data_IF_133973411732
#
_entry.id   IF_133973411732
#
_cell.length_a   1.000
_cell.length_b   1.000
_cell.length_c   1.000
_cell.angle_alpha   90.00
_cell.angle_beta   90.00
_cell.angle_gamma   90.00
#
_symmetry.space_group_name_H-M   'P 1'
#
loop_
_entity.id
_entity.type
_entity.pdbx_description
1 polymer ?
#
# COMPACT_ATOMS: atom_id res chain seq x y z
N UNK A 1 -13.67 18.61 -5.20
CA UNK A 1 -12.90 17.46 -6.12
C UNK A 1 -12.23 17.46 -4.63
N UNK A 2 -12.01 16.26 -3.92
CA UNK A 2 -11.23 15.64 -3.19
C UNK A 2 -10.14 14.76 -3.89
N UNK A 3 -8.87 15.24 -3.67
CA UNK A 3 -7.80 13.67 -4.18
C UNK A 3 -7.91 12.97 -2.43
N UNK A 4 -7.99 11.75 -3.27
CA UNK A 4 -8.58 10.28 -2.50
C UNK A 4 -6.88 9.54 -2.16
N UNK A 5 -6.13 9.82 -1.30
CA UNK A 5 -4.85 8.70 -0.81
C UNK A 5 -5.20 7.93 -0.13
N UNK A 6 -5.16 6.68 -0.67
CA UNK A 6 -5.44 5.13 -0.02
C UNK A 6 -4.11 4.47 0.58
N UNK A 7 -4.84 3.83 1.59
CA UNK A 7 -3.82 2.78 2.52
C UNK A 7 -4.63 1.45 2.19
N UNK A 8 -3.90 0.05 2.12
CA UNK A 8 -4.21 -1.10 1.81
C UNK A 8 -3.73 -1.79 2.93
N UNK A 9 -4.72 -2.74 3.47
CA UNK A 9 -4.51 -4.09 3.80
C UNK A 9 -5.73 -5.58 3.78
N UNK A 10 -5.05 -6.27 4.24
CA UNK A 10 -6.04 -7.80 4.72
C UNK A 10 -6.56 -8.30 3.61
N UNK A 11 -5.74 -9.78 2.89
CA UNK A 11 -6.35 -10.72 2.87
C UNK A 11 -6.79 -11.92 3.99
N UNK A 12 -7.56 -12.40 4.29
CA UNK A 12 -8.19 -13.40 5.24
C UNK A 12 -7.52 -14.40 4.93
N UNK A 13 -7.03 -15.96 5.23
CA UNK A 13 -7.01 -16.87 5.23
C UNK A 13 -5.61 -17.82 5.19
N UNK A 14 -4.72 -18.34 6.25
CA UNK A 14 -3.78 -19.60 6.26
C UNK A 14 -2.37 -19.39 6.16
N UNK A 15 -2.02 -19.46 7.72
CA UNK A 15 -0.11 -19.57 7.25
C UNK A 15 0.43 -17.81 7.97
N UNK A 16 0.19 -17.56 9.05
CA UNK A 16 1.30 -16.50 10.02
C UNK A 16 1.84 -15.46 9.42
N UNK A 17 0.91 -14.67 8.83
CA UNK A 17 1.84 -13.05 9.15
C UNK A 17 0.51 -12.22 8.28
N UNK A 18 0.01 -11.38 9.14
CA UNK A 18 -0.80 -10.25 9.22
C UNK A 18 -0.24 -8.98 8.63
N UNK A 19 0.44 -8.40 7.63
CA UNK A 19 1.25 -7.19 7.16
C UNK A 19 0.07 -5.95 7.33
N UNK A 20 -0.70 -5.63 8.75
CA UNK A 20 -1.24 -4.45 8.53
C UNK A 20 -0.14 -3.12 8.46
N UNK A 21 -0.93 -2.25 7.67
CA UNK A 21 0.10 -0.98 7.39
C UNK A 21 0.05 -0.23 9.02
N UNK A 22 1.36 -0.72 9.52
CA UNK A 22 1.29 0.06 10.84
C UNK A 22 0.42 1.46 11.06
N UNK A 23 0.17 1.46 12.14
CA UNK A 23 -1.05 2.36 12.74
C UNK A 23 -0.25 4.03 12.52
N UNK A 24 0.97 3.83 13.19
CA UNK A 24 1.92 5.34 13.16
C UNK A 24 1.99 5.53 11.30
N UNK A 25 2.32 4.98 10.30
CA UNK A 25 1.80 5.42 9.22
C UNK A 25 0.47 5.91 8.69
N UNK A 26 -0.44 4.92 8.91
CA UNK A 26 -1.47 5.89 8.93
C UNK A 26 -1.99 7.27 9.32
N UNK A 27 -1.76 6.89 10.23
CA UNK A 27 -1.92 8.06 11.63
C UNK A 27 -1.13 9.48 10.87
N UNK A 28 -0.11 9.38 10.60
CA UNK A 28 0.76 10.23 10.05
C UNK A 28 0.17 10.45 8.47
N UNK A 29 -0.08 9.87 7.46
CA UNK A 29 -0.77 10.31 6.51
C UNK A 29 -2.07 11.12 6.49
N UNK A 30 -3.11 11.14 8.01
CA UNK A 30 -4.07 11.46 7.73
C UNK A 30 -3.76 13.08 8.53
N UNK A 31 -2.51 12.87 9.40
CA UNK A 31 -2.45 14.28 9.90
C UNK A 31 -1.75 15.29 8.95
N UNK A 32 -1.03 14.56 7.95
CA UNK A 32 0.08 15.47 6.76
C UNK A 32 -0.86 15.68 6.06
N UNK A 33 -1.85 15.03 5.11
CA UNK A 33 -2.96 15.09 4.25
C UNK A 33 -4.27 15.45 4.88
N UNK A 34 -4.47 16.43 5.12
CA UNK A 34 -5.95 16.79 6.06
C UNK A 34 -7.02 16.84 4.91
N UNK A 35 -6.69 16.92 3.61
CA UNK A 35 -7.32 17.24 2.75
C UNK A 35 -8.22 16.36 1.77
N UNK A 36 -7.21 14.82 1.64
CA UNK A 36 -7.29 13.55 1.44
C UNK A 36 -8.89 12.87 2.56
N UNK A 37 -8.94 11.75 1.72
CA UNK A 37 -9.77 10.80 2.22
C UNK A 37 -8.88 9.80 2.18
N UNK A 38 -8.25 9.30 3.73
CA UNK A 38 -7.45 8.15 4.05
C UNK A 38 -8.04 6.93 4.44
N UNK A 39 -8.39 6.23 3.42
CA UNK A 39 -9.37 5.10 3.43
C UNK A 39 -8.41 3.76 3.93
N UNK A 40 -8.53 2.77 4.73
CA UNK A 40 -8.06 1.68 5.61
C UNK A 40 -8.63 0.39 4.42
N UNK A 41 -8.03 0.30 3.55
CA UNK A 41 -8.50 -1.06 2.72
C UNK A 41 -8.61 -2.77 3.89
N UNK A 42 -9.14 -2.97 4.32
CA UNK A 42 -9.56 -4.61 4.99
C UNK A 42 -9.83 -5.76 4.41
N UNK A 43 -9.93 -5.71 3.24
CA UNK A 43 -10.46 -7.08 2.77
C UNK A 43 -11.92 -7.79 2.73
N UNK A 44 -12.19 -6.86 3.66
CA UNK A 44 -13.72 -7.40 4.40
C UNK A 44 -14.76 -6.70 3.30
N UNK A 45 -16.26 -7.72 3.09
CA UNK A 45 -17.38 -7.02 2.52
C UNK A 45 -17.46 -7.06 0.96
N UNK A 46 -18.34 -6.78 0.49
CA UNK A 46 -18.33 -7.47 -1.27
C UNK A 46 -17.02 -6.98 -1.72
N UNK A 47 -17.05 -7.82 -2.96
CA UNK A 47 -15.80 -7.53 -3.98
C UNK A 47 -15.66 -6.29 -4.22
N UNK A 48 -17.17 -6.16 -4.93
CA UNK A 48 -17.21 -4.71 -5.59
C UNK A 48 -16.62 -3.68 -5.13
N UNK A 49 -17.54 -3.53 -3.78
CA UNK A 49 -16.76 -2.62 -2.85
C UNK A 49 -15.49 -2.24 -2.74
N UNK A 50 -14.91 -3.18 -2.55
CA UNK A 50 -13.11 -3.44 -2.41
C UNK A 50 -12.71 -2.87 -3.84
N UNK A 51 -12.90 -3.30 -5.23
CA UNK A 51 -12.70 -3.34 -6.22
C UNK A 51 -12.93 -1.56 -6.92
N UNK A 52 -13.93 -1.00 -6.03
CA UNK A 52 -14.32 0.26 -6.63
C UNK A 52 -13.59 1.44 -5.74
N UNK A 53 -12.87 0.83 -4.69
CA UNK A 53 -11.83 1.96 -3.73
C UNK A 53 -10.66 1.82 -4.21
N UNK A 54 -9.96 0.72 -4.58
CA UNK A 54 -8.97 0.94 -5.80
C UNK A 54 -9.34 1.85 -7.20
N UNK A 55 -10.49 1.40 -7.60
CA UNK A 55 -10.61 2.28 -8.75
C UNK A 55 -10.64 3.73 -8.49
N UNK A 56 -10.50 4.30 -7.46
CA UNK A 56 -11.19 5.47 -6.97
C UNK A 56 -9.61 6.02 -6.37
N UNK A 57 -8.83 5.66 -6.44
CA UNK A 57 -7.39 5.43 -5.62
C UNK A 57 -6.71 6.64 -6.63
N UNK A 58 -6.08 8.03 -5.85
CA UNK A 58 -5.36 8.93 -6.37
C UNK A 58 -4.11 8.01 -5.85
N UNK A 59 -3.39 7.57 -4.77
CA UNK A 59 -2.37 7.10 -4.17
C UNK A 59 -2.58 5.74 -3.45
N UNK A 60 -1.58 4.74 -3.65
CA UNK A 60 -1.75 3.58 -3.38
C UNK A 60 -0.57 3.23 -2.15
N UNK A 61 -0.97 3.61 -0.73
CA UNK A 61 0.40 3.11 -0.07
C UNK A 61 -0.02 1.19 1.02
N UNK A 62 0.55 0.63 0.60
CA UNK A 62 0.49 -0.75 0.62
C UNK A 62 1.55 -1.76 1.22
N UNK A 63 1.52 -2.16 2.77
CA UNK A 63 2.81 -3.08 2.66
C UNK A 63 2.36 -4.38 1.29
N UNK A 64 4.09 -4.75 1.38
CA UNK A 64 3.93 -6.27 0.60
C UNK A 64 3.01 -6.99 1.05
N UNK A 65 1.92 -7.28 -0.47
CA UNK A 65 1.09 -8.87 -0.21
C UNK A 65 -0.05 -8.45 -1.16
N UNK A 66 -1.15 -9.62 -1.55
CA UNK A 66 -1.87 -9.79 -1.97
C UNK A 66 -2.55 -8.96 -2.55
N UNK A 67 -2.95 -7.80 -1.82
CA UNK A 67 -4.13 -7.15 -1.41
C UNK A 67 -3.42 -6.06 -2.81
N UNK A 68 -2.09 -5.88 -2.75
CA UNK A 68 -1.78 -4.67 -3.67
C UNK A 68 -2.18 -5.45 -5.00
N UNK A 69 -2.32 -6.28 -5.28
CA UNK A 69 -2.96 -6.78 -6.97
C UNK A 69 -4.47 -5.97 -7.24
N UNK A 70 -5.24 -5.64 -6.27
CA UNK A 70 -6.25 -4.80 -6.85
C UNK A 70 -5.81 -3.58 -7.60
N UNK A 71 -4.21 -2.98 -7.24
CA UNK A 71 -3.81 -1.87 -8.39
C UNK A 71 -4.65 -2.26 -10.36
N UNK A 72 -4.98 -3.53 -10.25
CA UNK A 72 -5.17 -4.12 -11.30
C UNK A 72 -6.71 -2.89 -11.85
N UNK A 73 -7.49 -2.69 -11.40
CA UNK A 73 -8.29 -1.61 -11.38
C UNK A 73 -8.14 -0.09 -11.14
N UNK A 74 -7.47 0.08 -11.22
CA UNK A 74 -6.61 1.50 -10.75
C UNK A 74 -6.60 2.44 -11.74
N UNK A 75 -6.80 3.11 -11.81
CA UNK A 75 -6.21 4.37 -12.84
C UNK A 75 -4.91 4.44 -13.67
N UNK A 76 -4.90 4.70 -14.59
CA UNK A 76 -3.61 4.69 -15.61
C UNK A 76 -2.52 5.77 -14.48
N UNK A 77 -1.16 5.59 -14.75
CA UNK A 77 -0.37 6.32 -13.61
C UNK A 77 -0.65 6.84 -11.89
N UNK A 78 -1.25 5.91 -11.65
CA UNK A 78 -1.94 5.78 -9.80
C UNK A 78 -0.91 5.74 -9.39
N UNK A 79 -0.42 6.51 -8.09
CA UNK A 79 1.29 6.47 -7.98
C UNK A 79 1.10 5.15 -6.77
N UNK A 80 1.98 4.21 -6.44
CA UNK A 80 1.73 3.03 -5.36
C UNK A 80 2.93 3.13 -4.79
N UNK A 81 3.09 3.24 -3.86
CA UNK A 81 4.24 2.77 -3.05
C UNK A 81 4.27 1.69 -1.69
N UNK A 82 4.90 0.77 -2.16
CA UNK A 82 4.79 -0.69 -1.72
C UNK A 82 6.10 -0.42 -0.15
N UNK A 83 5.24 -1.05 0.78
CA UNK A 83 6.08 -1.27 2.02
C UNK A 83 6.87 -2.67 2.36
N UNK A 84 7.72 -2.86 1.91
CA UNK A 84 8.31 -4.02 1.87
C UNK A 84 9.95 -4.33 1.59
N UNK A 85 10.84 -5.19 2.10
CA UNK A 85 11.85 -5.65 2.27
C UNK A 85 12.35 -5.96 0.56
N UNK A 86 13.58 -5.57 -0.18
CA UNK A 86 14.11 -5.95 -1.26
C UNK A 86 14.12 -7.39 -1.41
N UNK A 87 14.47 -8.36 -0.34
CA UNK A 87 14.57 -9.70 -0.73
C UNK A 87 13.09 -10.12 -1.63
N UNK A 88 11.93 -9.33 -0.87
CA UNK A 88 10.92 -9.95 -1.57
C UNK A 88 10.35 -9.80 -2.98
N UNK A 89 9.65 -10.78 -3.81
CA UNK A 89 9.29 -11.17 -5.07
C UNK A 89 9.21 -9.48 -5.47
N UNK A 90 9.58 -9.16 -6.48
CA UNK A 90 9.24 -7.26 -7.33
C UNK A 90 8.05 -7.96 -7.91
N UNK A 91 7.09 -8.84 -7.53
CA UNK A 91 5.75 -9.19 -8.24
C UNK A 91 4.93 -7.98 -8.84
N UNK A 92 4.77 -7.04 -7.47
CA UNK A 92 4.01 -5.66 -7.98
C UNK A 92 4.68 -4.44 -8.54
N UNK A 93 5.99 -4.18 -8.60
CA UNK A 93 6.14 -3.36 -9.74
C UNK A 93 6.39 -3.97 -10.64
N UNK A 94 6.59 -4.81 -11.32
CA UNK A 94 6.23 -5.54 -12.51
C UNK A 94 5.06 -5.73 -13.31
N UNK A 95 3.76 -5.86 -12.04
CA UNK A 95 2.66 -5.63 -12.16
C UNK A 95 2.38 -3.91 -12.91
N UNK A 96 2.90 -3.26 -11.82
CA UNK A 96 2.67 -1.48 -12.05
C UNK A 96 3.42 -1.09 -12.90
N UNK A 97 4.48 -1.67 -13.60
CA UNK A 97 4.97 -1.25 -14.77
C UNK A 97 3.87 -1.45 -16.16
N UNK A 98 3.17 -2.64 -15.77
CA UNK A 98 2.29 -3.71 -17.00
C UNK A 98 1.20 -2.55 -17.14
N UNK A 99 0.59 -2.36 -15.75
CA UNK A 99 -0.30 -0.78 -15.77
C UNK A 99 -0.27 0.48 -15.92
N UNK A 100 1.38 0.39 -16.62
CA UNK A 100 2.15 2.06 -16.25
C UNK A 100 1.45 3.00 -14.88
N UNK A 101 1.53 2.14 -13.96
CA UNK A 101 1.50 3.29 -12.66
C UNK A 101 3.03 3.60 -12.31
N UNK A 102 2.89 4.68 -11.58
CA UNK A 102 3.61 4.80 -11.37
C UNK A 102 4.36 4.41 -9.69
N UNK A 103 5.54 3.62 -9.40
CA UNK A 103 6.05 3.04 -8.42
C UNK A 103 7.22 2.93 -7.80
N UNK A 104 7.14 2.96 -6.26
CA UNK A 104 8.37 3.06 -5.66
C UNK A 104 8.14 2.10 -4.45
N UNK A 105 9.24 2.09 -3.93
CA UNK A 105 9.22 0.49 -2.57
C UNK A 105 9.91 1.20 -1.32
N UNK A 106 9.80 1.33 -0.26
CA UNK A 106 10.29 1.56 0.86
C UNK A 106 10.45 0.25 1.33
N UNK A 107 11.68 -0.33 1.99
CA UNK A 107 12.04 -1.29 2.80
C UNK A 107 11.55 -1.82 3.97
N UNK A 108 10.74 -1.19 4.73
CA UNK A 108 9.88 -1.53 5.35
C UNK A 108 10.30 -1.79 7.14
N UNK A 109 12.08 -1.52 6.96
CA UNK A 109 12.45 -1.73 8.01
C UNK A 109 13.81 -1.29 7.84
N UNK A 110 14.92 -0.98 8.82
CA UNK A 110 16.27 -0.48 8.55
C UNK A 110 16.97 -1.54 8.85
N UNK A 111 16.92 -3.48 8.56
CA UNK A 111 17.41 -4.40 8.09
C UNK A 111 16.93 -4.87 6.82
N UNK A 112 18.08 -5.58 6.06
CA UNK A 112 18.00 -5.42 5.17
C UNK A 112 17.03 -7.13 4.76
N UNK A 113 17.96 -7.37 5.95
CA UNK A 113 17.45 -9.06 6.11
C UNK A 113 15.89 -9.47 6.34
N UNK A 114 15.23 -8.78 6.65
CA UNK A 114 13.65 -9.06 6.75
C UNK A 114 12.99 -9.69 6.15
N UNK A 115 12.52 -10.54 6.71
CA UNK A 115 11.52 -11.72 5.49
C UNK A 115 10.64 -11.22 5.49
N UNK A 116 9.73 -11.29 3.86
CA UNK A 116 8.79 -10.82 3.30
C UNK A 116 7.15 -11.14 4.10
N UNK A 117 7.32 -12.18 5.18
CA UNK A 117 6.53 -11.86 5.77
C UNK A 117 6.49 -11.78 7.31
N UNK A 118 7.39 -10.72 7.11
CA UNK A 118 7.81 -10.00 8.59
C UNK A 118 6.67 -8.98 9.02
N UNK A 119 7.31 -8.43 9.74
CA UNK A 119 6.59 -7.37 10.34
C UNK A 119 7.48 -5.77 10.10
N UNK A 120 6.45 -4.73 9.18
CA UNK A 120 7.05 -4.14 9.09
C UNK A 120 6.87 -2.52 10.06
N UNK A 121 8.12 -2.30 10.19
CA UNK A 121 8.42 -0.89 11.16
C UNK A 121 9.10 0.04 10.19
N UNK A 122 8.20 0.74 9.02
CA UNK A 122 9.14 1.53 8.75
C UNK A 122 9.49 3.34 8.74
N UNK A 123 10.32 4.04 8.59
CA UNK A 123 10.98 5.05 9.14
C UNK A 123 9.10 5.87 8.70
N UNK A 124 8.23 6.50 9.20
CA UNK A 124 7.35 7.22 8.85
C UNK A 124 7.55 8.57 8.18
N UNK A 125 9.07 9.26 8.20
CA UNK A 125 9.11 10.89 7.88
C UNK A 125 9.67 10.17 6.16
N UNK A 126 10.02 9.34 5.55
CA UNK A 126 10.94 8.94 4.85
C UNK A 126 9.37 8.41 3.80
N UNK A 127 8.53 7.50 4.62
CA UNK A 127 7.21 6.99 4.18
C UNK A 127 7.00 8.43 3.44
N UNK A 128 6.23 9.76 4.25
CA UNK A 128 5.49 10.78 3.96
C UNK A 128 6.25 11.45 3.27
N UNK A 129 8.02 11.46 2.91
CA UNK A 129 8.79 12.38 1.86
C UNK A 129 8.37 11.39 0.10
N UNK A 130 7.98 10.04 0.44
CA UNK A 130 7.96 9.54 -0.78
C UNK A 130 6.32 9.66 -1.38
N UNK A 131 5.31 10.15 -0.25
CA UNK A 131 3.93 9.76 -0.89
C UNK A 131 3.71 11.53 -1.62
N UNK A 132 4.32 12.07 -1.49
CA UNK A 132 4.29 13.89 -1.93
C UNK A 132 4.49 13.99 -3.10
#
# INVERSE_FOLDING_TARGET
MGLHAFCTFGGLNTWHAAAFLPTKVREALKAEFPTFDIVEFLGIGPIMSQLNLFAAASLIVAPHGAGLSNMVVSSLHTPVLEIGPPICAACYMHLAVKLQHIYARHPGSSEWDTPCDGKYEPDVGEILLLVR
#
